data_IF_441151348310
#
_entry.id   IF_441151348310
#
_cell.length_a   1.000
_cell.length_b   1.000
_cell.length_c   1.000
_cell.angle_alpha   90.00
_cell.angle_beta   90.00
_cell.angle_gamma   90.00
#
_symmetry.space_group_name_H-M   'P 1'
#
loop_
_entity.id
_entity.type
_entity.pdbx_description
1 polymer ?
#
# COMPACT_ATOMS: atom_id res chain seq x y z
N UNK A 1 -15.69 39.25 -22.81
CA UNK A 1 -16.46 38.52 -22.08
C UNK A 1 -16.04 36.92 -22.42
N UNK A 2 -15.71 36.76 -23.49
CA UNK A 2 -14.80 35.59 -23.78
C UNK A 2 -14.41 35.04 -23.34
N UNK A 3 -12.83 35.69 -22.15
CA UNK A 3 -11.82 35.24 -21.93
C UNK A 3 -12.73 34.03 -20.72
N UNK A 4 -14.01 34.86 -19.82
CA UNK A 4 -13.85 34.68 -18.66
C UNK A 4 -14.77 33.03 -18.71
N UNK A 5 -15.26 32.68 -20.02
CA UNK A 5 -16.25 31.52 -20.12
C UNK A 5 -15.06 30.22 -20.28
N UNK A 6 -13.80 30.67 -20.64
CA UNK A 6 -12.81 29.47 -21.10
C UNK A 6 -12.10 29.40 -19.69
N UNK A 7 -12.33 30.35 -18.59
CA UNK A 7 -11.35 29.89 -17.24
C UNK A 7 -11.81 28.97 -16.42
N UNK A 8 -13.33 29.47 -16.75
CA UNK A 8 -14.29 28.58 -15.06
C UNK A 8 -13.98 26.63 -15.56
N UNK A 9 -13.92 26.00 -16.90
CA UNK A 9 -13.87 24.84 -17.06
C UNK A 9 -12.80 24.05 -17.15
N UNK A 10 -11.35 25.40 -16.94
CA UNK A 10 -9.59 25.27 -16.63
C UNK A 10 -9.48 25.23 -14.88
N UNK A 11 -10.10 25.83 -14.25
CA UNK A 11 -10.38 25.98 -12.97
C UNK A 11 -11.02 25.10 -12.46
N UNK A 12 -11.99 24.65 -12.97
CA UNK A 12 -12.66 23.31 -12.39
C UNK A 12 -11.96 22.29 -12.78
N UNK A 13 -11.01 21.76 -13.64
CA UNK A 13 -10.44 20.82 -13.72
C UNK A 13 -8.85 20.78 -13.16
N UNK A 14 -8.61 21.57 -12.77
CA UNK A 14 -7.44 21.97 -12.06
C UNK A 14 -7.81 21.37 -10.62
N UNK A 15 -8.79 22.15 -10.08
CA UNK A 15 -9.64 21.52 -8.86
C UNK A 15 -9.88 20.19 -8.54
N UNK A 16 -10.50 19.68 -9.88
CA UNK A 16 -10.66 17.98 -9.68
C UNK A 16 -8.97 17.41 -9.63
N UNK A 17 -8.22 17.78 -10.53
CA UNK A 17 -6.96 16.70 -10.13
C UNK A 17 -6.40 17.25 -8.68
N UNK A 18 -6.68 18.22 -8.35
CA UNK A 18 -6.06 18.73 -7.09
C UNK A 18 -6.81 17.33 -6.11
N UNK A 19 -7.89 17.84 -6.11
CA UNK A 19 -8.74 16.72 -4.89
C UNK A 19 -8.26 15.56 -5.14
N UNK A 20 -8.10 14.93 -6.87
CA UNK A 20 -7.57 13.06 -6.69
C UNK A 20 -6.23 13.19 -6.09
N UNK A 21 -5.19 14.31 -6.44
CA UNK A 21 -3.64 14.21 -5.91
C UNK A 21 -4.17 14.12 -3.95
N UNK A 22 -5.38 14.88 -3.69
CA UNK A 22 -5.50 14.67 -2.04
C UNK A 22 -5.85 13.42 -1.96
N UNK A 23 -6.69 12.50 -2.25
CA UNK A 23 -7.17 11.34 -2.10
C UNK A 23 -6.34 10.62 -2.02
N UNK A 24 -5.35 10.43 -3.10
CA UNK A 24 -4.50 9.61 -3.26
C UNK A 24 -3.30 9.27 -1.54
N UNK A 25 -2.99 10.18 -1.29
CA UNK A 25 -2.09 10.44 -0.03
C UNK A 25 -3.01 10.11 1.52
N UNK A 26 -4.53 10.61 1.33
CA UNK A 26 -5.30 10.21 2.19
C UNK A 26 -5.21 9.41 3.74
N UNK A 27 -4.98 9.55 4.60
CA UNK A 27 -5.12 8.31 5.88
C UNK A 27 -6.40 8.49 5.93
N UNK A 28 -6.78 6.87 5.97
CA UNK A 28 -8.75 7.05 6.22
C UNK A 28 -8.73 6.99 7.81
N UNK A 29 -9.45 7.47 8.29
CA UNK A 29 -10.10 7.38 9.03
C UNK A 29 -10.96 5.92 9.84
N UNK A 30 -10.88 5.21 10.97
CA UNK A 30 -11.58 4.16 11.15
C UNK A 30 -11.65 3.92 12.90
N UNK A 31 -12.89 2.92 13.29
CA UNK A 31 -12.89 3.01 14.50
C UNK A 31 -11.92 2.11 15.06
N UNK A 32 -11.83 2.57 16.44
CA UNK A 32 -10.72 1.36 17.24
C UNK A 32 -10.67 0.01 17.13
N UNK A 33 -10.17 -0.43 17.30
CA UNK A 33 -10.21 -1.95 17.33
C UNK A 33 -9.97 -2.52 18.54
N UNK A 34 -11.27 -3.46 19.20
CA UNK A 34 -11.02 -4.06 20.72
C UNK A 34 -9.75 -4.84 20.54
N UNK A 35 -9.64 -5.78 21.77
CA UNK A 35 -7.79 -6.03 21.51
C UNK A 35 -8.58 -7.61 20.93
N UNK A 36 -7.72 -8.16 20.08
CA UNK A 36 -7.39 -9.52 19.19
C UNK A 36 -6.46 -9.97 19.39
N UNK A 37 -6.63 -11.74 19.31
CA UNK A 37 -5.06 -12.42 19.57
C UNK A 37 -4.25 -12.76 18.16
N UNK A 38 -5.07 -12.48 16.96
CA UNK A 38 -3.96 -13.05 15.71
C UNK A 38 -3.33 -11.53 15.19
N UNK A 39 -2.49 -12.60 14.22
CA UNK A 39 -1.86 -11.86 14.07
C UNK A 39 -2.05 -12.06 12.20
N UNK A 40 -1.62 -11.13 11.28
CA UNK A 40 -1.66 -11.55 9.65
C UNK A 40 -0.40 -10.48 9.09
N UNK A 41 -0.32 -11.34 7.78
CA UNK A 41 1.15 -10.27 6.82
C UNK A 41 0.40 -9.52 5.84
N UNK A 42 0.29 -8.73 6.14
CA UNK A 42 -0.04 -7.41 4.43
C UNK A 42 0.95 -7.47 3.85
N UNK A 43 0.91 -8.23 2.13
CA UNK A 43 2.00 -8.16 0.91
C UNK A 43 0.99 -6.80 0.63
N UNK A 44 1.96 -5.48 0.27
CA UNK A 44 1.57 -4.40 -0.14
C UNK A 44 2.42 -4.14 -1.60
N UNK A 45 1.02 -4.33 -2.75
CA UNK A 45 1.82 -3.85 -3.68
C UNK A 45 3.01 -4.66 -4.46
N UNK A 46 2.82 -5.73 -3.93
CA UNK A 46 3.90 -6.99 -4.56
C UNK A 46 2.94 -6.98 -6.16
N UNK A 47 3.27 -6.03 -6.83
CA UNK A 47 2.35 -6.73 -8.39
C UNK A 47 3.64 -6.54 -9.47
N UNK A 48 3.56 -7.06 -10.78
CA UNK A 48 4.50 -6.94 -11.39
C UNK A 48 4.55 -5.80 -12.34
N UNK A 49 3.94 -4.82 -12.42
CA UNK A 49 4.16 -3.30 -13.06
C UNK A 49 4.86 -2.97 -11.58
N UNK A 50 5.08 -2.93 -10.42
CA UNK A 50 5.71 -2.25 -9.41
C UNK A 50 7.07 -3.29 -9.39
N UNK A 51 7.29 -4.33 -9.09
CA UNK A 51 8.09 -5.47 -8.87
C UNK A 51 9.26 -5.64 -10.33
N UNK A 52 8.73 -5.60 -11.19
CA UNK A 52 9.18 -5.87 -12.26
C UNK A 52 9.93 -4.56 -13.34
N UNK A 53 9.52 -3.15 -12.67
CA UNK A 53 10.01 -2.13 -12.67
C UNK A 53 11.48 -1.80 -12.46
N UNK A 54 12.20 -0.83 -13.44
CA UNK A 54 13.35 -0.11 -13.04
C UNK A 54 13.44 0.81 -12.11
N UNK A 55 12.67 0.77 -10.96
CA UNK A 55 12.32 1.46 -9.80
C UNK A 55 13.76 1.14 -8.65
N UNK A 56 14.14 0.21 -8.52
CA UNK A 56 14.95 -0.39 -7.81
C UNK A 56 16.31 -1.19 -8.06
N UNK A 57 17.39 -1.15 -7.20
CA UNK A 57 18.89 -1.50 -7.47
C UNK A 57 18.43 -3.27 -7.92
N UNK A 58 18.99 -4.20 -8.52
CA UNK A 58 18.89 -5.70 -8.49
C UNK A 58 19.55 -6.15 -6.80
N UNK A 59 20.25 -5.42 -5.91
CA UNK A 59 20.79 -5.96 -5.38
C UNK A 59 19.55 -5.46 -3.74
N UNK A 60 18.66 -4.11 -3.90
CA UNK A 60 17.55 -4.02 -3.01
C UNK A 60 16.65 -5.39 -3.10
N UNK A 61 16.49 -5.27 -4.46
CA UNK A 61 15.28 -6.63 -4.66
C UNK A 61 15.70 -7.54 -4.46
N UNK A 62 16.69 -8.23 -4.68
CA UNK A 62 17.11 -9.32 -3.80
C UNK A 62 17.09 -9.50 -2.52
N UNK A 63 17.56 -8.15 -1.84
CA UNK A 63 17.70 -8.82 -0.29
C UNK A 63 16.13 -8.48 0.32
N UNK A 64 15.22 -7.61 -0.66
CA UNK A 64 14.19 -7.45 -0.52
C UNK A 64 13.02 -9.06 -0.17
N UNK A 65 13.34 -9.40 -1.54
CA UNK A 65 12.86 -10.71 -1.92
C UNK A 65 12.59 -11.85 -1.00
N UNK A 66 14.41 -12.20 -0.27
CA UNK A 66 14.94 -12.99 0.70
C UNK A 66 14.19 -12.35 1.77
N UNK A 67 13.92 -11.52 2.19
CA UNK A 67 12.99 -11.21 3.54
C UNK A 67 11.78 -11.41 3.36
N UNK A 68 11.08 -11.04 2.16
CA UNK A 68 10.00 -11.43 2.38
C UNK A 68 9.22 -13.12 2.16
N UNK A 69 9.76 -13.50 1.41
CA UNK A 69 9.50 -14.68 1.37
C UNK A 69 9.75 -15.71 2.71
N UNK A 70 11.08 -15.24 3.36
CA UNK A 70 11.58 -15.33 4.59
C UNK A 70 9.87 -15.73 5.81
N UNK A 71 9.83 -14.20 5.75
CA UNK A 71 8.51 -13.74 6.42
C UNK A 71 7.18 -14.31 6.44
N UNK A 72 6.79 -14.73 4.32
CA UNK A 72 6.16 -15.41 4.59
C UNK A 72 5.32 -16.84 4.93
N UNK A 73 7.16 -17.45 4.30
CA UNK A 73 7.31 -19.14 5.16
C UNK A 73 6.87 -19.16 6.55
N UNK A 74 7.46 -18.12 7.21
CA UNK A 74 7.31 -18.39 8.97
C UNK A 74 5.81 -17.68 9.20
N UNK A 75 5.20 -16.60 8.46
CA UNK A 75 4.14 -16.83 8.73
C UNK A 75 2.73 -17.93 8.53
N UNK A 76 2.93 -18.88 7.17
CA UNK A 76 2.50 -19.80 7.00
C UNK A 76 2.68 -21.06 8.18
N UNK A 77 4.07 -21.10 8.56
CA UNK A 77 4.00 -22.40 9.78
C UNK A 77 3.56 -22.02 10.92
N UNK A 78 3.34 -20.42 11.74
CA UNK A 78 2.51 -20.16 12.22
C UNK A 78 1.17 -19.71 12.26
N UNK A 79 0.46 -20.48 10.71
CA UNK A 79 -0.48 -20.13 10.43
C UNK A 79 -1.80 -18.95 10.39
N UNK A 80 -0.23 -17.70 10.35
CA UNK A 80 -0.60 -16.35 10.32
C UNK A 80 -1.17 -16.24 8.69
N UNK A 81 -2.74 -15.25 8.69
CA UNK A 81 -3.00 -15.42 7.02
C UNK A 81 -2.12 -14.18 6.43
N UNK A 82 -1.69 -14.56 5.20
CA UNK A 82 -1.13 -14.06 4.05
C UNK A 82 -2.46 -12.99 3.63
N UNK A 83 -2.34 -11.75 3.20
CA UNK A 83 -2.90 -10.76 2.71
C UNK A 83 -2.52 -10.21 1.75
N UNK A 84 -2.74 -10.15 0.65
CA UNK A 84 -2.36 -9.48 -0.71
C UNK A 84 -3.08 -8.65 -0.65
N UNK A 85 -2.72 -6.98 -0.99
CA UNK A 85 -2.86 -5.99 -1.29
C UNK A 85 -2.98 -5.37 -2.62
N UNK A 86 -3.71 -5.14 -3.57
CA UNK A 86 -3.12 -4.57 -5.14
C UNK A 86 -3.56 -3.22 -5.02
N UNK A 87 -2.88 -2.70 -5.91
CA UNK A 87 -3.09 -0.81 -5.91
C UNK A 87 -3.56 -1.41 -7.52
N UNK A 88 -4.91 -0.58 -7.78
CA UNK A 88 -5.92 -0.33 -8.78
C UNK A 88 -6.49 0.65 -9.04
N UNK A 89 -5.81 2.03 -9.55
CA UNK A 89 -6.43 3.08 -9.86
C UNK A 89 -7.66 3.03 -10.30
N UNK A 90 -8.92 3.18 -9.90
CA UNK A 90 -10.21 3.13 -10.12
C UNK A 90 -10.83 4.53 -10.69
N UNK A 91 -10.58 5.33 -9.59
CA UNK A 91 -11.04 6.32 -9.59
C UNK A 91 -10.73 7.36 -10.63
N UNK A 92 -11.55 8.40 -11.56
CA UNK A 92 -10.91 8.76 -12.68
C UNK A 92 -9.84 9.98 -12.75
N UNK A 93 -10.09 10.72 -11.50
CA UNK A 93 -9.10 11.49 -11.73
C UNK A 93 -7.54 10.97 -11.49
N UNK A 94 -7.73 9.87 -10.57
CA UNK A 94 -6.47 8.98 -10.33
C UNK A 94 -5.89 8.20 -11.65
N UNK A 95 -6.99 8.02 -12.64
CA UNK A 95 -6.77 7.14 -13.83
C UNK A 95 -5.78 8.30 -14.66
N UNK A 96 -6.37 9.59 -14.79
CA UNK A 96 -6.00 10.39 -15.50
C UNK A 96 -4.69 10.80 -14.77
N UNK A 97 -4.14 10.92 -13.57
CA UNK A 97 -3.10 11.22 -13.18
C UNK A 97 -1.71 10.16 -13.18
N UNK A 98 -2.32 8.62 -13.16
CA UNK A 98 -1.34 7.81 -13.22
C UNK A 98 -0.93 7.46 -14.78
N UNK A 99 -1.53 7.96 -16.10
CA UNK A 99 -1.73 8.19 -17.33
C UNK A 99 -0.01 9.22 -17.28
N UNK A 100 -0.95 10.53 -16.77
CA UNK A 100 0.34 11.58 -16.76
C UNK A 100 1.57 11.12 -16.05
N UNK A 101 1.59 10.85 -15.25
CA UNK A 101 2.99 10.92 -13.72
C UNK A 101 3.59 9.42 -13.92
N UNK A 102 2.96 8.35 -14.11
CA UNK A 102 3.24 7.08 -13.88
C UNK A 102 3.50 6.10 -14.98
N UNK A 103 3.45 6.96 -16.09
CA UNK A 103 2.96 6.03 -17.48
C UNK A 103 2.21 4.91 -17.37
N UNK A 104 1.04 5.53 -16.78
CA UNK A 104 -0.17 4.52 -16.89
C UNK A 104 0.23 3.00 -15.76
N UNK A 105 0.84 2.91 -14.98
CA UNK A 105 0.92 1.93 -14.22
C UNK A 105 -0.44 2.17 -13.19
N UNK A 106 -0.50 0.38 -13.00
CA UNK A 106 -1.62 0.03 -12.06
C UNK A 106 -3.06 0.60 -12.04
N UNK A 107 -2.96 0.98 -13.32
CA UNK A 107 -4.58 1.32 -13.92
C UNK A 107 -5.89 0.02 -13.74
N UNK A 108 -6.64 -0.17 -12.95
CA UNK A 108 -7.88 -1.13 -12.87
C UNK A 108 -8.78 -1.71 -14.55
N UNK A 109 -7.82 -2.71 -14.28
CA UNK A 109 -7.82 -3.49 -15.52
C UNK A 109 -7.25 -3.76 -16.98
N UNK A 110 -5.43 -2.94 -16.25
CA UNK A 110 -4.75 -3.42 -17.06
C UNK A 110 -3.51 -4.37 -16.80
N UNK A 111 -2.98 -4.84 -17.64
CA UNK A 111 -1.82 -5.67 -17.65
C UNK A 111 -0.81 -5.31 -16.31
N UNK A 112 -0.06 -6.59 -15.62
CA UNK A 112 0.86 -6.08 -15.05
C UNK A 112 0.23 -5.50 -13.10
N UNK A 113 -1.52 -5.20 -12.75
CA UNK A 113 -1.57 -5.58 -11.66
C UNK A 113 -2.15 -6.83 -11.23
N UNK A 114 -1.42 -7.97 -11.35
CA UNK A 114 -1.22 -9.58 -10.79
C UNK A 114 0.17 -8.92 -9.77
N UNK A 115 -0.35 -10.15 -9.11
CA UNK A 115 0.75 -10.22 -8.05
C UNK A 115 1.89 -11.01 -8.67
N UNK A 116 3.18 -10.22 -8.57
CA UNK A 116 4.15 -10.80 -9.33
C UNK A 116 5.03 -12.18 -8.77
N UNK A 117 5.45 -12.82 -9.75
CA UNK A 117 6.80 -13.78 -9.00
C UNK A 117 8.06 -13.21 -8.15
N UNK A 118 8.23 -13.62 -7.35
CA UNK A 118 7.37 -15.51 -6.92
C UNK A 118 6.75 -15.33 -5.65
N UNK A 119 5.61 -14.30 -5.84
CA UNK A 119 4.86 -14.01 -4.27
C UNK A 119 3.33 -14.74 -4.60
N UNK A 120 2.92 -15.15 -6.00
CA UNK A 120 1.93 -15.21 -6.34
C UNK A 120 1.23 -17.01 -5.66
N UNK A 121 1.89 -17.24 -4.79
CA UNK A 121 1.47 -18.84 -3.87
C UNK A 121 1.15 -18.70 -2.66
N UNK A 122 1.49 -17.65 -1.90
CA UNK A 122 1.54 -16.94 -0.65
C UNK A 122 0.38 -16.37 0.09
N UNK A 123 -0.27 -15.49 -0.96
CA UNK A 123 -1.76 -15.28 -0.40
C UNK A 123 -2.74 -16.39 -0.30
N UNK A 124 -3.90 -16.05 1.00
CA UNK A 124 -4.57 -17.13 1.38
C UNK A 124 -5.51 -15.50 0.94
N UNK A 125 -5.37 -14.13 1.00
CA UNK A 125 -6.72 -13.07 0.46
C UNK A 125 -6.00 -12.35 -0.62
N UNK A 126 -6.42 -11.85 -1.27
CA UNK A 126 -5.88 -10.69 -2.36
C UNK A 126 -7.36 -9.67 -2.09
N UNK A 127 -7.14 -8.70 -1.79
CA UNK A 127 -7.71 -7.48 -1.84
C UNK A 127 -7.18 -6.43 -2.60
N UNK A 128 -8.01 -5.45 -3.00
CA UNK A 128 -7.68 -4.08 -3.90
C UNK A 128 -7.90 -2.89 -3.97
N UNK A 129 -7.01 -1.95 -2.89
CA UNK A 129 -7.39 -0.71 -3.05
C UNK A 129 -7.45 0.42 -4.01
N UNK A 130 -7.65 1.43 -3.66
CA UNK A 130 -8.07 2.44 -5.10
C UNK A 130 -6.67 3.67 -4.64
N UNK A 131 -6.67 4.01 -3.70
CA UNK A 131 -5.48 4.88 -2.83
C UNK A 131 -4.36 4.14 -2.51
N UNK A 132 -3.19 5.23 -2.05
CA UNK A 132 -2.05 4.94 -1.27
C UNK A 132 -2.91 3.73 0.27
N UNK A 133 -3.45 4.26 0.83
CA UNK A 133 -3.94 3.65 1.97
C UNK A 133 -4.81 2.29 1.82
N UNK A 134 -4.37 1.21 2.28
CA UNK A 134 -4.94 -0.07 1.89
C UNK A 134 -6.54 -0.21 2.82
N UNK A 135 -7.03 0.55 3.65
CA UNK A 135 -8.27 1.21 4.56
C UNK A 135 -8.93 1.28 3.71
N UNK A 136 -8.85 2.24 2.67
CA UNK A 136 -9.50 3.02 2.24
C UNK A 136 -10.82 2.52 2.29
N UNK A 137 -11.05 1.37 1.08
CA UNK A 137 -12.74 0.75 0.84
C UNK A 137 -13.39 0.40 2.02
N UNK A 138 -12.58 -0.02 3.27
CA UNK A 138 -13.56 -0.63 4.70
C UNK A 138 -13.08 -2.50 4.44
N UNK A 139 -12.36 -2.75 3.32
CA UNK A 139 -12.87 -4.42 2.79
C UNK A 139 -12.01 -4.98 3.65
N UNK A 140 -10.35 -4.10 4.43
CA UNK A 140 -9.48 -4.73 5.17
C UNK A 140 -10.41 -5.01 6.23
N UNK A 141 -10.84 -3.50 7.14
CA UNK A 141 -11.34 -3.43 7.86
C UNK A 141 -11.98 -5.18 8.61
N UNK A 142 -13.21 -5.28 7.15
CA UNK A 142 -13.88 -6.17 7.25
C UNK A 142 -13.55 -7.55 7.70
N UNK A 143 -12.12 -7.69 6.66
CA UNK A 143 -11.25 -8.99 6.63
C UNK A 143 -10.83 -9.45 8.02
N UNK A 144 -9.89 -8.00 8.82
CA UNK A 144 -9.50 -8.71 9.91
C UNK A 144 -10.41 -8.27 10.88
N UNK A 145 -11.43 -8.10 11.00
CA UNK A 145 -12.48 -8.33 12.01
C UNK A 145 -13.08 -9.81 12.27
N UNK A 146 -13.43 -10.51 10.99
CA UNK A 146 -13.51 -11.40 10.42
C UNK A 146 -12.21 -12.88 11.15
N UNK A 147 -11.28 -11.78 10.71
CA UNK A 147 -10.16 -12.95 11.54
C UNK A 147 -9.11 -13.22 12.33
N UNK A 148 -10.09 -12.34 13.40
CA UNK A 148 -10.09 -11.54 14.80
C UNK A 148 -8.58 -11.09 14.92
N UNK A 149 -7.90 -10.79 14.03
CA UNK A 149 -6.50 -9.81 13.59
C UNK A 149 -6.55 -8.96 14.72
N UNK A 150 -5.46 -8.50 15.38
CA UNK A 150 -4.64 -7.58 15.99
C UNK A 150 -3.70 -6.91 15.87
N UNK A 151 -3.02 -7.85 15.14
CA UNK A 151 -1.13 -7.33 14.99
C UNK A 151 -1.26 -7.61 13.25
N UNK A 152 -0.71 -6.77 12.58
CA UNK A 152 -0.27 -6.36 11.43
C UNK A 152 1.40 -6.70 11.17
N UNK A 153 1.78 -7.42 10.33
CA UNK A 153 3.35 -7.35 9.82
C UNK A 153 3.23 -7.02 8.45
N UNK A 154 3.94 -5.93 7.95
CA UNK A 154 4.27 -5.38 6.93
C UNK A 154 5.23 -5.42 6.02
N UNK A 155 4.98 -6.25 4.86
CA UNK A 155 6.15 -6.25 3.78
C UNK A 155 5.35 -5.54 2.43
N UNK A 156 6.73 -4.99 1.63
CA UNK A 156 5.82 -4.86 0.10
C UNK A 156 6.79 -3.74 -0.23
N UNK A 157 5.74 -2.66 -0.84
CA UNK A 157 6.30 -1.52 -1.46
C UNK A 157 5.40 -0.43 -1.49
N UNK A 158 5.87 1.22 -1.71
CA UNK A 158 6.98 1.64 -1.21
C UNK A 158 6.44 2.21 -0.12
N UNK A 159 8.18 2.21 0.69
CA UNK A 159 8.05 2.90 2.12
C UNK A 159 7.74 4.10 2.34
N UNK A 160 7.41 5.18 1.46
CA UNK A 160 7.03 6.38 1.54
C UNK A 160 5.68 6.64 1.63
N UNK A 161 4.95 5.40 0.61
CA UNK A 161 3.78 5.96 0.12
C UNK A 161 2.48 4.62 0.58
N UNK A 162 2.55 3.23 -0.32
CA UNK A 162 1.38 2.79 0.44
C UNK A 162 2.31 1.95 1.67
N UNK A 163 3.20 1.78 1.96
CA UNK A 163 3.34 0.88 3.23
C UNK A 163 3.13 2.47 4.08
N UNK A 164 3.53 3.37 4.23
CA UNK A 164 3.38 4.75 5.15
C UNK A 164 2.19 4.76 5.50
N UNK A 165 1.30 4.76 4.58
CA UNK A 165 -0.38 5.07 4.73
C UNK A 165 -1.03 4.54 5.29
N UNK A 166 -0.77 3.18 4.74
CA UNK A 166 -1.38 1.78 5.42
C UNK A 166 -1.37 1.62 6.61
N UNK A 167 -0.06 1.62 6.84
CA UNK A 167 0.84 1.64 8.89
C UNK A 167 0.41 2.75 9.34
N UNK A 168 0.10 4.36 9.43
CA UNK A 168 -0.42 5.51 9.84
C UNK A 168 -2.09 4.83 10.10
N UNK A 169 -2.93 4.47 8.91
CA UNK A 169 -4.13 4.40 8.97
C UNK A 169 -4.38 2.81 10.12
N UNK A 170 -3.51 1.93 9.89
CA UNK A 170 -3.59 0.59 11.06
C UNK A 170 -3.46 1.40 12.70
N UNK A 171 -2.39 2.05 12.43
CA UNK A 171 -1.96 2.58 13.90
C UNK A 171 -3.19 3.50 14.47
N UNK A 172 -3.67 4.71 13.72
CA UNK A 172 -5.04 5.06 13.80
C UNK A 172 -5.88 3.98 14.52
N UNK A 173 -6.35 3.13 14.19
CA UNK A 173 -7.27 1.98 14.44
C UNK A 173 -7.01 1.23 15.52
N UNK A 174 -5.84 1.68 16.16
CA UNK A 174 -5.07 0.41 17.05
C UNK A 174 -5.09 -0.81 17.21
N UNK A 175 -4.44 -1.01 16.00
CA UNK A 175 -3.43 -2.67 15.52
C UNK A 175 -2.25 -2.37 16.32
N UNK A 176 -1.49 -3.65 16.54
CA UNK A 176 -0.03 -3.30 16.45
C UNK A 176 0.52 -3.50 15.41
N UNK A 177 1.51 -2.97 14.81
CA UNK A 177 1.97 -2.71 13.09
C UNK A 177 3.66 -3.16 13.80
N UNK A 178 3.88 -3.98 13.07
CA UNK A 178 5.78 -4.69 12.34
C UNK A 178 5.66 -3.97 11.24
N UNK A 179 6.74 -3.50 11.29
CA UNK A 179 7.31 -3.28 9.61
C UNK A 179 8.45 -4.14 9.40
N UNK A 180 8.21 -5.41 8.44
CA UNK A 180 9.66 -5.89 8.45
C UNK A 180 10.46 -4.86 7.37
N UNK A 181 11.60 -4.19 7.99
CA UNK A 181 12.51 -3.45 7.65
C UNK A 181 12.93 -4.08 6.09
N UNK A 182 13.97 -4.84 6.43
CA UNK A 182 14.83 -5.85 4.65
C UNK A 182 13.37 -6.12 4.16
N UNK A 183 12.36 -6.01 4.36
CA UNK A 183 11.17 -6.46 3.64
C UNK A 183 10.37 -5.56 2.52
N UNK A 184 10.98 -4.41 2.80
CA UNK A 184 9.99 -3.28 2.76
C UNK A 184 11.22 -2.50 1.71
N UNK A 185 10.41 -2.15 0.51
CA UNK A 185 11.54 -1.32 -0.72
C UNK A 185 10.73 -0.11 -0.67
N UNK A 186 11.82 0.84 -1.38
CA UNK A 186 11.58 2.74 -1.69
C UNK A 186 12.51 2.91 -2.38
N UNK A 187 11.78 3.57 -3.70
CA UNK A 187 12.08 4.01 -4.75
C UNK A 187 13.86 4.80 -4.50
N UNK A 188 13.42 5.84 -3.60
CA UNK A 188 14.52 6.78 -3.07
C UNK A 188 14.93 5.93 -1.47
N UNK A 189 15.87 5.29 -1.49
CA UNK A 189 16.52 4.70 -0.12
C UNK A 189 16.24 5.11 1.29
N UNK A 190 17.19 6.41 1.21
CA UNK A 190 17.01 7.61 2.26
C UNK A 190 16.10 8.17 2.88
N UNK A 191 14.92 8.37 1.50
CA UNK A 191 13.73 8.99 2.21
C UNK A 191 12.73 7.71 2.96
N UNK A 192 12.80 6.88 2.34
CA UNK A 192 12.19 5.48 2.58
C UNK A 192 12.95 5.14 4.05
N UNK A 193 13.49 5.33 4.85
CA UNK A 193 14.34 5.27 5.78
C UNK A 193 14.03 6.36 6.81
N UNK A 194 13.86 7.38 6.43
CA UNK A 194 13.08 8.92 7.44
C UNK A 194 11.55 8.49 7.84
N UNK A 195 11.00 7.65 6.63
CA UNK A 195 9.45 7.44 6.64
C UNK A 195 9.26 6.31 7.50
N UNK A 196 10.25 5.51 7.21
CA UNK A 196 9.75 4.39 8.18
C UNK A 196 10.06 4.04 9.81
N UNK A 197 11.16 5.22 10.37
CA UNK A 197 11.62 5.91 11.20
C UNK A 197 10.50 7.08 12.10
N UNK A 198 9.79 7.56 10.76
CA UNK A 198 8.81 8.46 11.31
C UNK A 198 7.49 7.15 11.72
N UNK A 199 7.13 6.23 11.02
CA UNK A 199 6.29 5.56 11.05
C UNK A 199 6.26 4.98 12.63
N UNK A 200 7.62 4.17 12.98
CA UNK A 200 8.04 3.87 14.31
C UNK A 200 7.90 4.48 15.41
N UNK A 201 8.32 5.83 14.74
CA UNK A 201 8.16 6.86 15.87
C UNK A 201 6.39 6.88 16.88
N UNK A 202 5.69 6.98 15.74
CA UNK A 202 3.94 7.06 15.80
C UNK A 202 3.57 5.37 15.88
N UNK A 203 4.48 4.70 16.65
CA UNK A 203 4.26 3.47 17.43
C UNK A 203 4.53 2.24 16.45
N UNK A 204 4.52 2.20 15.35
CA UNK A 204 5.12 0.59 14.92
C UNK A 204 6.33 0.41 15.50
N UNK A 205 6.77 -0.78 15.10
CA UNK A 205 8.01 -1.86 15.30
C UNK A 205 8.82 -1.74 14.13
N UNK A 206 10.08 -1.73 14.47
CA UNK A 206 10.95 -1.98 12.99
C UNK A 206 11.37 -3.30 13.39
N UNK A 207 11.58 -3.88 12.11
CA UNK A 207 11.93 -5.85 12.52
C UNK A 207 12.95 -5.94 11.53
#
# INVERSE_FOLDING_TARGET
MTGFLIALPFIALVAWLANGIRLIGKVSEGQPIRERPNTAILMVDLQKTFWDSNLFTERSMSDAQTAIIDELKSAKKQGFPVIAIRQEWSILSMKVLARLTMGGKAIAGTEGTEIAEPFTSFPDYVLTKRVQDSFETGELDQLLEKLDVGELRIVGLDARYCINKTAMAALGRGYKVTLIEKGILAAEPEQGRKVLKTVSQAGAILK
#
